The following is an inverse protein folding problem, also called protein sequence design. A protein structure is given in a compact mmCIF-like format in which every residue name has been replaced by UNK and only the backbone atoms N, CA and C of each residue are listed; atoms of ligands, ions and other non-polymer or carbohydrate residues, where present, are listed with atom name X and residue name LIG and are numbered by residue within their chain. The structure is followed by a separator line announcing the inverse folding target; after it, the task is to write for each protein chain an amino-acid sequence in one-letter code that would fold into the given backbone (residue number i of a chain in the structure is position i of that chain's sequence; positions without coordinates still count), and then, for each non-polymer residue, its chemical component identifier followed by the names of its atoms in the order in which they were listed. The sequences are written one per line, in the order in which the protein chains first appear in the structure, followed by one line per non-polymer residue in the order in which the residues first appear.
data_IF_684921054510
#
_entry.id   IF_684921054510
#
_cell.length_a   1.000
_cell.length_b   1.000
_cell.length_c   1.000
_cell.angle_alpha   90.00
_cell.angle_beta   90.00
_cell.angle_gamma   90.00
#
_symmetry.space_group_name_H-M   'P 1'
#
loop_
_entity.id
_entity.type
_entity.pdbx_description
1 polymer ?
#
# COMPACT_ATOMS: atom_id res chain seq x y z
N UNK A 1 0.17 -10.09 14.03
CA UNK A 1 -0.16 -11.30 13.29
C UNK A 1 1.21 -11.38 12.37
N UNK A 2 0.97 -10.38 11.36
CA UNK A 2 1.97 -9.59 10.14
C UNK A 2 3.48 -10.43 10.98
N UNK A 3 3.48 -9.38 11.49
CA UNK A 3 5.51 -9.64 11.93
C UNK A 3 5.46 -11.15 12.22
N UNK A 4 4.66 -11.87 12.74
CA UNK A 4 5.29 -13.39 12.80
C UNK A 4 5.57 -13.98 11.33
N UNK A 5 4.34 -13.87 10.47
CA UNK A 5 4.47 -14.14 9.33
C UNK A 5 5.42 -13.84 8.60
N UNK A 6 5.82 -12.35 8.38
CA UNK A 6 7.05 -11.85 8.02
C UNK A 6 8.61 -12.30 8.79
N UNK A 7 8.79 -12.39 9.70
CA UNK A 7 9.65 -13.12 10.17
C UNK A 7 9.85 -14.31 9.95
N UNK A 8 9.08 -15.07 9.88
CA UNK A 8 8.76 -16.78 9.50
C UNK A 8 9.43 -16.63 8.00
N UNK A 9 8.47 -15.79 6.88
CA UNK A 9 9.31 -15.94 5.55
C UNK A 9 10.68 -15.58 5.49
N UNK A 10 10.88 -14.53 6.13
CA UNK A 10 12.90 -13.95 6.12
C UNK A 10 13.32 -15.11 6.40
N UNK A 11 12.88 -15.73 7.68
CA UNK A 11 13.94 -16.96 8.16
C UNK A 11 14.21 -18.18 7.25
N UNK A 12 13.24 -18.35 6.09
CA UNK A 12 13.10 -19.12 4.92
C UNK A 12 14.16 -18.74 3.46
N UNK A 13 14.22 -17.20 3.69
CA UNK A 13 14.87 -16.99 2.30
C UNK A 13 16.49 -16.23 2.73
N UNK A 14 17.30 -17.30 1.41
CA UNK A 14 18.56 -16.77 1.76
C UNK A 14 19.05 -15.47 1.52
N UNK A 15 18.52 -14.28 1.12
CA UNK A 15 18.46 -12.89 1.27
C UNK A 15 17.23 -12.13 2.08
N UNK A 16 17.97 -11.29 2.70
CA UNK A 16 16.55 -10.33 3.52
C UNK A 16 15.76 -9.63 2.48
N UNK A 17 14.65 -10.17 2.49
CA UNK A 17 13.43 -9.86 1.75
C UNK A 17 12.51 -8.16 2.30
N UNK A 18 12.23 -7.35 1.15
CA UNK A 18 11.51 -6.42 1.31
C UNK A 18 10.28 -6.61 1.14
N UNK A 19 9.68 -6.71 2.73
CA UNK A 19 7.90 -6.46 1.96
C UNK A 19 7.42 -5.51 1.36
N UNK A 20 6.38 -5.95 0.48
CA UNK A 20 5.68 -5.15 0.13
C UNK A 20 4.03 -4.88 -0.11
N UNK A 21 3.25 -4.39 -0.49
CA UNK A 21 1.66 -4.41 -0.73
C UNK A 21 0.90 -5.11 0.92
N UNK A 22 0.09 -6.05 1.16
CA UNK A 22 -0.85 -6.53 2.34
C UNK A 22 0.67 -6.47 3.06
N UNK A 23 1.90 -7.33 3.26
CA UNK A 23 2.83 -7.31 3.90
C UNK A 23 3.19 -6.04 4.52
N UNK A 24 3.69 -5.26 3.54
CA UNK A 24 3.76 -3.80 4.00
C UNK A 24 2.82 -2.72 4.53
N UNK A 25 1.70 -3.18 4.10
CA UNK A 25 0.29 -2.34 5.12
C UNK A 25 0.56 -2.90 6.38
N UNK A 26 0.67 -4.54 6.48
CA UNK A 26 0.30 -5.13 7.68
C UNK A 26 1.78 -5.12 8.72
N UNK A 27 2.60 -4.62 8.49
CA UNK A 27 3.74 -4.36 9.39
C UNK A 27 3.64 -3.12 9.83
N UNK A 28 2.92 -1.99 9.01
CA UNK A 28 2.78 -0.63 9.18
C UNK A 28 1.65 -0.47 10.19
N UNK A 29 0.75 -1.91 10.64
CA UNK A 29 -0.86 -1.66 11.14
C UNK A 29 -1.75 -1.08 10.39
N UNK A 30 -2.06 -1.30 9.71
CA UNK A 30 -3.18 -1.17 8.21
C UNK A 30 -3.67 -2.21 7.55
N UNK A 31 -4.83 -2.43 8.04
CA UNK A 31 -5.49 -3.26 7.21
C UNK A 31 -5.26 -3.12 5.52
N UNK A 32 -5.26 -4.44 4.83
CA UNK A 32 -5.05 -3.91 3.15
C UNK A 32 -6.38 -4.26 3.06
N UNK A 33 -6.73 -3.22 1.42
CA UNK A 33 -8.29 -3.25 0.95
C UNK A 33 -8.71 -4.20 1.08
N UNK A 34 -10.01 -4.64 0.47
CA UNK A 34 -10.60 -6.20 1.10
C UNK A 34 -11.13 -6.36 -0.81
N UNK A 35 -11.17 -5.45 -1.19
CA UNK A 35 -10.99 -5.83 -2.77
C UNK A 35 -9.78 -6.25 -3.98
N UNK A 36 -8.40 -6.42 -2.73
CA UNK A 36 -7.21 -6.06 -3.72
C UNK A 36 -7.25 -7.52 -4.39
N UNK A 37 -6.97 -7.56 -5.61
CA UNK A 37 -6.46 -8.72 -6.44
C UNK A 37 -5.33 -9.69 -5.78
N UNK A 38 -5.47 -9.56 -4.54
CA UNK A 38 -3.84 -10.14 -3.84
C UNK A 38 -3.73 -11.55 -3.01
N UNK A 39 -3.44 -12.58 -3.06
CA UNK A 39 -3.43 -13.73 -2.38
C UNK A 39 -3.48 -13.17 -1.13
N UNK A 40 -4.03 -13.10 0.45
CA UNK A 40 -3.98 -12.37 1.36
C UNK A 40 -3.54 -13.21 2.47
N UNK A 41 -3.38 -14.86 1.88
CA UNK A 41 -2.66 -16.05 2.81
C UNK A 41 -1.56 -15.89 2.37
N UNK A 42 -0.98 -15.15 1.41
CA UNK A 42 0.85 -14.70 1.35
C UNK A 42 1.32 -13.56 1.63
N UNK A 43 2.58 -14.17 1.61
CA UNK A 43 3.86 -12.92 1.99
C UNK A 43 4.08 -12.21 0.80
N UNK A 44 3.55 -11.22 0.53
CA UNK A 44 4.37 -9.98 -0.52
C UNK A 44 5.56 -9.66 -0.45
N UNK A 45 6.14 -9.97 -1.62
CA UNK A 45 7.47 -9.67 -1.48
C UNK A 45 8.25 -8.62 -2.38
N UNK A 46 9.27 -7.73 -2.71
CA UNK A 46 9.60 -7.24 -4.18
C UNK A 46 10.62 -6.91 -4.20
N UNK A 47 11.26 -7.35 -5.39
CA UNK A 47 12.71 -7.49 -6.18
C UNK A 47 12.32 -6.35 -7.85
N UNK A 48 13.92 -5.97 -7.56
CA UNK A 48 13.72 -4.57 -8.57
C UNK A 48 13.92 -5.50 -9.98
N UNK A 49 14.46 -7.35 -10.46
CA UNK A 49 14.56 -7.08 -11.32
C UNK A 49 13.57 -8.62 -11.15
N UNK A 50 13.06 -8.80 -12.77
CA UNK A 50 12.30 -9.81 -12.78
C UNK A 50 12.98 -11.43 -12.58
N UNK A 51 14.15 -11.56 -13.01
CA UNK A 51 14.44 -12.74 -12.87
C UNK A 51 14.71 -13.37 -11.52
N UNK A 52 15.11 -12.29 -10.29
CA UNK A 52 15.15 -12.04 -9.22
C UNK A 52 13.65 -12.94 -8.68
N UNK A 53 12.66 -12.82 -9.42
CA UNK A 53 11.15 -13.54 -8.79
C UNK A 53 11.11 -15.11 -8.42
N UNK A 54 12.20 -15.76 -8.83
CA UNK A 54 12.06 -17.07 -9.66
C UNK A 54 12.91 -17.89 -8.09
N UNK A 55 12.20 -18.95 -8.04
CA UNK A 55 12.79 -19.97 -6.48
C UNK A 55 12.26 -19.42 -4.84
N UNK A 56 11.44 -18.68 -4.85
CA UNK A 56 10.75 -18.65 -3.85
C UNK A 56 9.56 -19.19 -2.92
N UNK A 57 9.12 -19.82 -1.93
CA UNK A 57 8.90 -20.64 -0.95
C UNK A 57 7.16 -20.54 -1.73
N UNK A 58 6.40 -21.42 -1.53
CA UNK A 58 5.27 -21.46 -2.02
C UNK A 58 3.90 -20.48 -1.37
N UNK A 59 4.51 -20.24 0.05
CA UNK A 59 3.75 -19.13 0.71
C UNK A 59 4.25 -17.46 0.87
N UNK A 60 5.10 -17.39 -0.39
CA UNK A 60 5.37 -16.09 -0.98
C UNK A 60 5.01 -15.56 -2.19
N UNK A 61 4.54 -14.28 -2.26
CA UNK A 61 4.41 -13.72 -3.74
C UNK A 61 5.48 -12.57 -3.55
N UNK A 62 6.06 -12.95 -4.89
CA UNK A 62 7.32 -11.85 -5.50
C UNK A 62 6.91 -11.45 -6.08
N UNK A 63 6.90 -9.95 -5.86
CA UNK A 63 6.53 -9.11 -7.17
C UNK A 63 8.09 -8.37 -7.69
N UNK A 64 7.89 -8.16 -9.55
CA UNK A 64 9.38 -6.84 -9.71
C UNK A 64 8.48 -5.76 -10.08
N UNK A 65 9.23 -5.41 -9.46
CA UNK A 65 9.53 -3.54 -9.25
C UNK A 65 10.19 -2.79 -9.52
N UNK A 66 10.57 -2.20 -10.97
CA UNK A 66 12.11 -1.35 -11.33
C UNK A 66 11.77 0.10 -10.77
N UNK A 67 10.93 0.15 -9.91
CA UNK A 67 11.33 1.40 -9.29
C UNK A 67 11.79 1.20 -7.67
N UNK A 68 12.15 0.28 -7.48
CA UNK A 68 13.05 -0.10 -6.32
C UNK A 68 14.12 -0.10 -6.38
N UNK A 69 14.42 0.85 -5.17
CA UNK A 69 15.41 1.32 -4.50
C UNK A 69 15.41 1.78 -3.12
N UNK A 70 17.10 2.08 -2.57
CA UNK A 70 16.91 2.46 -1.26
C UNK A 70 15.93 2.82 -0.27
N UNK A 71 16.20 4.18 -0.93
CA UNK A 71 15.31 5.54 -0.79
C UNK A 71 13.55 5.40 -0.71
N UNK A 72 12.90 4.55 -1.06
CA UNK A 72 11.47 3.46 -0.62
C UNK A 72 11.44 2.39 0.42
N UNK A 73 12.88 2.18 0.56
CA UNK A 73 12.76 0.93 1.82
C UNK A 73 13.06 1.38 3.19
N UNK A 74 12.03 1.10 4.00
CA UNK A 74 12.25 1.36 5.66
C UNK A 74 12.01 0.12 6.38
N UNK A 75 12.49 0.29 7.38
CA UNK A 75 12.65 -1.07 8.38
C UNK A 75 11.53 -0.25 9.70
N UNK A 76 10.50 -1.65 9.75
CA UNK A 76 10.14 -1.43 10.81
C UNK A 76 10.06 -2.57 11.74
N UNK A 77 10.68 -2.80 12.98
CA UNK A 77 11.12 -3.04 14.11
C UNK A 77 12.86 -3.84 13.13
N UNK A 78 12.47 -4.95 12.76
CA UNK A 78 13.74 -5.90 12.17
C UNK A 78 13.68 -6.83 10.99
N UNK A 79 12.53 -5.89 10.27
CA UNK A 79 12.13 -6.00 8.61
C UNK A 79 12.16 -5.06 7.83
N UNK A 80 12.77 -5.20 6.68
CA UNK A 80 12.47 -4.47 5.64
C UNK A 80 11.35 -4.42 4.77
N UNK A 81 10.50 -2.75 4.62
CA UNK A 81 9.21 -3.09 3.79
C UNK A 81 8.93 -1.57 2.65
N UNK A 82 8.47 -2.15 1.94
CA UNK A 82 8.14 -0.62 1.19
C UNK A 82 7.63 0.31 1.55
N UNK A 83 8.13 2.29 1.56
CA UNK A 83 7.40 3.00 2.51
C UNK A 83 6.32 3.15 2.11
N UNK A 84 5.46 3.69 3.04
CA UNK A 84 4.26 4.25 2.78
C UNK A 84 3.50 4.58 1.45
N UNK A 85 4.24 5.43 0.74
CA UNK A 85 4.18 5.77 -0.19
C UNK A 85 4.52 5.01 -1.55
N UNK A 86 5.58 4.47 -1.49
CA UNK A 86 5.35 3.24 -2.63
C UNK A 86 5.10 1.87 -2.18
N UNK A 87 4.28 1.57 -0.94
CA UNK A 87 3.07 0.58 -0.90
C UNK A 87 2.24 1.11 -1.55
N UNK A 88 1.62 2.18 -1.48
CA UNK A 88 0.23 3.09 -2.17
C UNK A 88 0.13 3.17 -3.58
N UNK A 89 1.69 3.37 -3.82
CA UNK A 89 1.73 3.52 -5.31
C UNK A 89 1.69 2.08 -6.10
N UNK A 90 2.06 0.63 -5.71
CA UNK A 90 2.03 -0.28 -5.97
C UNK A 90 0.66 -1.22 -5.64
N UNK A 91 -0.05 -0.51 -4.80
CA UNK A 91 -1.85 -0.87 -4.71
C UNK A 91 -2.90 -0.51 -6.00
N UNK A 92 -2.41 0.71 -6.52
CA UNK A 92 -2.71 1.39 -7.51
C UNK A 92 -3.25 0.12 -8.79
N UNK A 93 -2.21 -1.28 -8.94
CA UNK A 93 -2.41 -1.31 -10.06
C UNK A 93 -3.14 -3.16 -9.52
N UNK A 94 -3.52 -3.32 -8.47
CA UNK A 94 -4.61 -4.30 -7.66
C UNK A 94 -5.81 -3.81 -7.24
N UNK A 95 -6.01 -3.08 -7.34
CA UNK A 95 -7.43 -2.35 -6.37
C UNK A 95 -8.02 -1.07 -7.87
N UNK A 96 -9.23 -1.69 -6.93
CA UNK A 96 -10.62 -0.79 -7.69
C UNK A 96 -10.27 1.09 -7.27
N UNK A 97 -10.99 1.46 -7.89
CA UNK A 97 -10.24 3.21 -7.81
C UNK A 97 -10.99 3.63 -6.53
N UNK A 98 -12.51 3.15 -5.77
CA UNK A 98 -13.16 3.67 -4.73
C UNK A 98 -11.96 2.88 -3.36
N UNK A 99 -11.03 1.98 -3.82
CA UNK A 99 -10.26 1.20 -2.84
C UNK A 99 -8.83 1.99 -2.22
N UNK A 100 -8.80 2.80 -3.54
CA UNK A 100 -7.51 3.20 -3.89
C UNK A 100 -7.48 4.38 -3.02
N UNK A 101 -8.82 5.35 -2.71
CA UNK A 101 -9.00 6.62 -2.15
C UNK A 101 -9.32 5.61 -0.59
N UNK A 102 -10.15 5.02 -0.49
CA UNK A 102 -9.89 4.16 1.17
C UNK A 102 -8.58 4.07 1.58
N UNK A 103 -7.79 3.80 0.43
CA UNK A 103 -6.53 3.23 1.14
C UNK A 103 -5.45 4.66 1.30
N UNK A 104 -5.71 5.36 0.45
CA UNK A 104 -5.12 6.94 0.82
C UNK A 104 -5.37 7.42 2.18
N UNK A 105 -7.05 7.12 2.16
CA UNK A 105 -7.66 7.58 3.83
C UNK A 105 -6.73 7.21 4.69
N UNK A 106 -6.69 5.99 4.99
CA UNK A 106 -5.85 5.05 6.15
C UNK A 106 -4.23 5.50 6.12
N UNK A 107 -3.79 5.36 4.91
CA UNK A 107 -2.15 5.87 5.46
C UNK A 107 -2.27 7.53 5.81
N UNK A 108 -3.16 8.45 5.62
CA UNK A 108 -3.17 9.95 5.87
C UNK A 108 -4.05 10.10 6.89
N UNK A 109 -4.62 8.94 7.99
CA UNK A 109 -5.20 9.71 8.94
C UNK A 109 -5.11 10.09 9.48
N UNK A 110 -6.00 11.22 10.17
CA UNK A 110 -6.27 12.16 11.17
C UNK A 110 -5.59 12.21 12.28
N UNK A 111 -5.41 10.73 12.64
CA UNK A 111 -5.14 10.17 14.37
C UNK A 111 -3.59 10.36 13.79
N UNK A 112 -2.13 11.21 14.44
CA UNK A 112 -0.93 10.75 14.38
C UNK A 112 -0.52 9.52 14.70
N UNK A 113 -1.08 8.86 15.71
CA UNK A 113 -0.56 7.71 15.77
C UNK A 113 -0.47 6.59 14.76
N UNK A 114 -1.55 6.89 14.08
CA UNK A 114 -1.86 5.57 13.13
C UNK A 114 -1.33 6.34 11.45
N UNK A 115 -1.43 7.89 11.26
CA UNK A 115 -0.87 8.06 9.98
C UNK A 115 0.51 7.53 9.95
N UNK A 116 0.75 7.00 8.58
CA UNK A 116 1.91 6.83 8.18
C UNK A 116 2.31 7.10 7.04
N UNK A 117 1.85 8.25 6.30
CA UNK A 117 2.31 9.74 5.33
C UNK A 117 1.10 10.87 5.33
N UNK A 118 1.56 11.83 4.85
CA UNK A 118 0.64 12.94 4.63
C UNK A 118 0.51 12.74 3.28
N UNK A 119 -0.44 13.16 2.98
CA UNK A 119 -1.24 13.43 1.62
C UNK A 119 -0.23 13.75 0.78
N UNK A 120 0.46 15.15 1.44
CA UNK A 120 1.62 15.80 0.31
C UNK A 120 2.79 14.66 0.02
N UNK A 121 3.35 14.06 0.62
CA UNK A 121 4.08 12.89 0.31
C UNK A 121 3.96 11.88 -0.23
N UNK A 122 2.50 11.46 -0.60
CA UNK A 122 1.97 10.13 -1.50
C UNK A 122 1.61 11.04 -2.38
N UNK A 123 1.68 12.38 -2.75
CA UNK A 123 2.01 13.07 -3.46
C UNK A 123 2.90 13.07 -4.51
N UNK A 124 3.82 13.61 -3.74
CA UNK A 124 5.71 14.25 -4.45
C UNK A 124 5.77 12.59 -4.89
N UNK A 125 5.77 11.90 -3.87
CA UNK A 125 6.14 10.36 -4.66
C UNK A 125 5.41 9.91 -5.76
N UNK A 126 4.39 10.38 -6.16
CA UNK A 126 3.75 10.15 -7.82
C UNK A 126 4.21 11.15 -9.02
N UNK A 127 4.82 12.32 -8.23
CA UNK A 127 5.41 13.18 -9.40
C UNK A 127 6.70 13.25 -9.66
N UNK A 128 7.50 13.01 -8.45
CA UNK A 128 9.05 12.57 -8.67
C UNK A 128 8.69 11.05 -9.88
N UNK A 129 8.12 9.68 -9.67
CA UNK A 129 8.09 9.04 -10.06
C UNK A 129 7.24 8.48 -11.05
N UNK A 130 7.49 8.31 -11.95
CA UNK A 130 6.55 7.31 -13.20
C UNK A 130 6.09 6.09 -13.01
N UNK A 131 4.75 6.03 -12.19
CA UNK A 131 4.21 4.45 -11.62
C UNK A 131 3.07 4.61 -12.57
N UNK A 132 3.19 2.97 -12.52
CA UNK A 132 2.03 2.82 -13.83
C UNK A 132 0.58 2.78 -12.40
N UNK A 133 -0.55 3.49 -13.44
CA UNK A 133 -1.86 4.28 -13.25
C UNK A 133 -1.85 5.31 -12.11
N UNK A 134 -0.55 6.23 -12.48
CA UNK A 134 -0.54 7.34 -11.48
C UNK A 134 -1.52 8.33 -11.64
N UNK A 135 -2.19 8.56 -13.24
CA UNK A 135 -3.52 9.54 -12.88
C UNK A 135 -4.15 9.00 -11.93
N UNK A 136 -4.60 8.24 -11.86
CA UNK A 136 -5.61 7.27 -11.05
C UNK A 136 -5.65 7.39 -9.90
N UNK A 137 -4.15 7.26 -9.24
CA UNK A 137 -3.55 7.72 -7.76
C UNK A 137 -3.42 8.95 -8.01
N UNK A 138 -3.35 10.07 -8.39
CA UNK A 138 -3.56 11.27 -8.12
C UNK A 138 -4.76 11.84 -7.45
N UNK A 139 -6.07 11.42 -8.45
CA UNK A 139 -7.28 11.70 -8.91
C UNK A 139 -7.47 11.47 -7.46
N UNK A 140 -7.23 10.33 -6.75
CA UNK A 140 -7.96 9.15 -5.69
C UNK A 140 -7.52 10.40 -4.96
N UNK A 141 -5.80 10.13 -4.65
CA UNK A 141 -5.80 11.53 -3.49
C UNK A 141 -6.10 12.48 -3.38
N UNK A 142 -6.63 13.35 -4.39
CA UNK A 142 -7.20 14.31 -4.56
C UNK A 142 -8.93 14.05 -4.05
N UNK A 143 -9.45 13.15 -4.11
CA UNK A 143 -10.33 12.69 -3.43
C UNK A 143 -10.46 12.03 -2.10
N UNK A 144 -9.43 11.98 -1.32
CA UNK A 144 -9.19 11.32 -0.43
C UNK A 144 -9.82 12.08 1.12
N UNK A 145 -9.75 11.55 2.13
CA UNK A 145 -10.37 12.56 3.42
C UNK A 145 -9.94 12.28 4.51
N UNK A 146 -8.49 12.81 4.91
CA UNK A 146 -7.88 12.17 6.43
C UNK A 146 -8.67 11.86 7.55
N UNK A 147 -10.03 12.85 7.22
CA UNK A 147 -10.39 13.41 8.67
C UNK A 147 -11.64 12.14 8.48
N UNK A 148 -11.64 10.77 7.90
CA UNK A 148 -12.70 10.18 7.81
C UNK A 148 -12.16 8.66 8.97
N UNK A 149 -12.82 8.76 10.04
CA UNK A 149 -12.80 8.30 10.85
C UNK A 149 -13.38 6.46 10.88
N UNK A 150 -14.79 6.98 9.97
CA UNK A 150 -15.29 5.41 9.92
C UNK A 150 -15.14 4.72 8.81
N UNK A 151 -15.11 2.89 8.00
CA UNK A 151 -15.55 2.70 7.42
C UNK A 151 -16.94 3.18 6.42
N UNK A 152 -17.83 3.21 7.18
CA UNK A 152 -19.40 3.31 6.77
C UNK A 152 -19.39 4.85 5.83
N UNK A 153 -18.48 5.83 6.63
CA UNK A 153 -18.72 7.31 6.30
C UNK A 153 -17.94 7.48 4.57
N UNK A 154 -16.76 6.45 4.64
CA UNK A 154 -16.09 6.71 3.43
C UNK A 154 -16.90 6.06 2.37
N UNK A 155 -17.81 5.04 2.61
CA UNK A 155 -18.36 4.45 1.61
C UNK A 155 -19.51 4.87 1.38
N UNK A 156 -20.33 5.50 2.49
CA UNK A 156 -21.85 6.46 1.68
C UNK A 156 -20.89 7.67 1.38
N UNK A 157 -20.13 8.31 1.65
CA UNK A 157 -19.41 9.40 0.53
C UNK A 157 -19.11 9.19 -0.76
N UNK A 158 -18.54 7.95 -0.80
CA UNK A 158 -18.60 7.70 -2.39
C UNK A 158 -19.32 7.42 -2.83
N UNK A 159 -20.55 6.23 -2.77
CA UNK A 159 -21.61 6.17 -2.77
C UNK A 159 -22.47 7.78 -3.19
N UNK A 160 -22.94 8.82 -2.20
CA UNK A 160 -23.34 10.06 -2.68
C UNK A 160 -22.69 10.88 -3.93
N UNK A 161 -20.95 10.83 -3.79
CA UNK A 161 -20.26 11.31 -4.99
C UNK A 161 -20.55 10.18 -6.40
N UNK A 162 -20.81 9.12 -6.23
CA UNK A 162 -21.32 8.43 -7.45
C UNK A 162 -22.80 8.72 -7.91
N UNK A 163 -23.59 9.53 -7.05
CA UNK A 163 -24.96 9.49 -6.98
C UNK A 163 -24.87 11.15 -7.73
N UNK A 164 -24.08 11.88 -7.86
CA UNK A 164 -23.55 13.14 -8.28
C UNK A 164 -24.02 14.39 -7.22
N UNK A 165 -23.71 13.54 -5.92
CA UNK A 165 -23.99 14.84 -5.05
C UNK A 165 -22.41 15.27 -4.35
N UNK A 166 -23.04 16.54 -4.20
CA UNK A 166 -21.52 16.97 -3.44
C UNK A 166 -20.56 16.46 -2.46
N UNK A 167 -19.43 16.91 -2.74
CA UNK A 167 -18.67 15.36 -1.86
C UNK A 167 -18.90 16.49 -0.30
N UNK A 168 -19.68 15.90 0.28
CA UNK A 168 -20.00 16.43 2.15
C UNK A 168 -18.44 17.07 2.59
N UNK A 169 -18.54 18.22 3.29
CA UNK A 169 -17.27 19.06 3.86
C UNK A 169 -16.73 18.12 5.14
#
# INVERSE_FOLDING_TARGET
YYLKRCRAVRDTLEHEPVFALSSALGLMGIAPPETAVLDLGKEHIVVRNRDARRGHPANVVCHAWSLLDDRIVIRIFDLYCTSPAATFAQFVRFNWFEETIILADRLTCRDERLRRATQQELMDFLDERKVYGGKAARRALRLSRPNTDSRWERELRLDAMKWGLPNPE
#
